data_IF_309419899767
#
_entry.id   IF_309419899767
#
_cell.length_a   1.000
_cell.length_b   1.000
_cell.length_c   1.000
_cell.angle_alpha   90.00
_cell.angle_beta   90.00
_cell.angle_gamma   90.00
#
_symmetry.space_group_name_H-M   'P 1'
#
loop_
_entity.id
_entity.type
_entity.pdbx_description
1 polymer ?
#
# COMPACT_ATOMS: atom_id res chain seq x y z
N UNK A 1 21.81 -14.26 0.85
CA UNK A 1 21.84 -14.31 2.12
C UNK A 1 20.19 -13.90 2.59
N UNK A 2 19.49 -14.11 3.32
CA UNK A 2 18.39 -13.84 3.76
C UNK A 2 17.37 -15.43 3.66
N UNK A 3 16.37 -15.48 4.43
CA UNK A 3 15.45 -16.35 4.23
C UNK A 3 13.96 -16.68 4.39
N UNK A 4 13.83 -14.90 4.21
CA UNK A 4 12.34 -14.42 4.07
C UNK A 4 11.93 -14.90 2.66
N UNK A 5 10.54 -14.45 2.82
CA UNK A 5 10.17 -14.81 0.91
C UNK A 5 10.86 -14.71 -0.10
N UNK A 6 11.42 -13.44 -0.21
CA UNK A 6 12.04 -13.24 -1.28
C UNK A 6 13.77 -13.72 -1.63
N UNK A 7 14.03 -14.44 -0.48
CA UNK A 7 15.21 -15.09 -0.48
C UNK A 7 14.51 -16.66 -0.69
N UNK A 8 13.79 -17.08 0.04
CA UNK A 8 13.42 -18.93 -0.30
C UNK A 8 12.85 -18.57 -1.62
N UNK A 9 12.50 -17.93 -2.14
CA UNK A 9 11.71 -17.39 -3.67
C UNK A 9 12.93 -17.59 -4.91
N UNK A 10 13.96 -16.73 -4.45
CA UNK A 10 15.15 -17.31 -5.57
C UNK A 10 15.41 -18.39 -5.17
N UNK A 11 16.19 -18.82 -4.11
CA UNK A 11 15.96 -20.38 -4.13
C UNK A 11 15.78 -21.66 -4.88
N UNK A 12 14.32 -21.28 -4.77
CA UNK A 12 13.10 -21.99 -5.37
C UNK A 12 13.48 -22.07 -6.95
N UNK A 13 13.48 -20.39 -6.82
CA UNK A 13 13.59 -20.27 -8.71
C UNK A 13 15.70 -20.51 -9.34
N UNK A 14 15.98 -20.63 -8.28
CA UNK A 14 17.88 -20.95 -8.57
C UNK A 14 17.99 -22.74 -8.66
N UNK A 15 16.95 -23.42 -8.12
CA UNK A 15 16.73 -24.77 -7.87
C UNK A 15 16.08 -25.34 -9.15
N UNK A 16 15.51 -24.79 -9.62
CA UNK A 16 14.66 -24.98 -10.88
C UNK A 16 15.15 -24.68 -12.20
N UNK A 17 15.91 -23.80 -11.77
CA UNK A 17 17.58 -23.64 -13.28
C UNK A 17 18.24 -24.13 -13.21
N UNK A 18 19.12 -24.67 -11.83
CA UNK A 18 19.96 -25.19 -11.92
C UNK A 18 20.20 -26.78 -11.84
N UNK A 19 18.81 -27.44 -11.88
CA UNK A 19 18.64 -29.08 -11.57
C UNK A 19 19.13 -29.47 -10.54
N UNK A 20 18.93 -31.15 -9.97
CA UNK A 20 19.16 -31.67 -8.90
C UNK A 20 20.45 -31.28 -8.45
N UNK A 21 21.41 -31.18 -9.45
CA UNK A 21 23.30 -30.83 -8.96
C UNK A 21 23.60 -30.04 -8.69
N UNK A 22 22.77 -28.81 -8.59
CA UNK A 22 23.40 -27.43 -8.29
C UNK A 22 22.96 -27.63 -6.48
N UNK A 23 24.43 -27.09 -6.00
CA UNK A 23 23.89 -26.89 -4.51
C UNK A 23 23.72 -25.58 -4.44
N UNK A 24 22.84 -25.01 -3.64
CA UNK A 24 22.14 -24.09 -2.79
C UNK A 24 22.10 -23.48 -1.18
N UNK A 25 23.13 -22.84 -0.94
CA UNK A 25 22.84 -22.65 0.05
C UNK A 25 22.09 -21.46 0.61
N UNK A 26 21.05 -21.27 1.41
CA UNK A 26 20.62 -20.27 2.10
C UNK A 26 20.72 -19.79 3.45
N UNK A 27 21.87 -18.56 3.56
CA UNK A 27 21.89 -18.36 5.00
C UNK A 27 21.14 -17.55 5.02
N UNK A 28 20.43 -17.12 6.66
CA UNK A 28 19.33 -16.37 7.47
C UNK A 28 19.71 -16.26 8.88
N UNK A 29 19.73 -15.25 9.24
CA UNK A 29 20.14 -14.91 10.88
C UNK A 29 19.35 -15.34 12.11
N UNK A 30 17.78 -15.49 11.71
CA UNK A 30 16.68 -15.86 11.85
C UNK A 30 16.98 -17.53 12.68
N UNK A 31 15.46 -17.45 13.74
CA UNK A 31 15.81 -19.17 14.31
C UNK A 31 14.84 -20.09 13.48
N UNK A 32 14.21 -19.10 12.11
CA UNK A 32 13.17 -20.23 11.66
C UNK A 32 12.89 -19.30 9.95
N UNK A 33 12.96 -19.91 9.00
CA UNK A 33 12.85 -19.59 7.53
C UNK A 33 11.50 -19.30 7.27
N UNK A 34 11.25 -18.05 6.70
CA UNK A 34 10.01 -17.07 6.19
C UNK A 34 9.68 -15.75 6.66
N UNK A 35 11.15 -15.32 7.12
CA UNK A 35 11.10 -13.70 7.57
C UNK A 35 9.64 -12.81 8.36
N UNK A 36 9.17 -12.25 7.53
CA UNK A 36 7.23 -10.96 7.93
C UNK A 36 6.34 -12.42 8.00
N UNK A 37 7.20 -12.94 6.78
CA UNK A 37 5.72 -14.42 6.93
C UNK A 37 5.63 -15.70 8.05
N UNK A 38 5.12 -15.45 9.06
CA UNK A 38 5.30 -15.79 10.83
C UNK A 38 3.52 -15.46 11.19
N UNK A 39 3.20 -17.00 11.28
CA UNK A 39 2.47 -16.91 12.08
C UNK A 39 2.71 -17.72 13.32
N UNK A 40 2.01 -17.10 14.99
CA UNK A 40 2.43 -17.47 16.16
C UNK A 40 1.02 -17.89 16.87
N UNK A 41 0.96 -18.33 18.29
CA UNK A 41 0.46 -18.56 18.93
C UNK A 41 -0.19 -17.22 20.00
N UNK A 42 -1.13 -16.71 19.84
CA UNK A 42 -1.68 -15.60 20.45
C UNK A 42 -2.93 -15.87 21.52
N UNK A 43 -2.82 -15.76 22.58
CA UNK A 43 -3.81 -15.89 23.48
C UNK A 43 -4.45 -17.31 23.39
N UNK A 44 -3.95 -18.11 22.98
CA UNK A 44 -4.45 -20.00 22.62
C UNK A 44 -4.39 -19.72 20.91
N UNK A 45 -4.58 -19.06 20.16
CA UNK A 45 -4.93 -18.96 18.83
C UNK A 45 -4.32 -19.26 17.53
N UNK A 46 -3.92 -19.40 16.75
CA UNK A 46 -2.59 -19.09 15.32
C UNK A 46 -3.25 -17.26 14.91
N UNK A 47 -2.38 -16.80 14.69
CA UNK A 47 -2.40 -15.45 14.44
C UNK A 47 -0.93 -14.84 13.62
N UNK A 48 -1.64 -14.38 12.78
CA UNK A 48 -0.58 -13.65 11.44
C UNK A 48 0.78 -12.82 12.19
N UNK A 49 1.67 -12.89 12.93
CA UNK A 49 2.47 -11.60 13.39
C UNK A 49 3.20 -10.58 12.53
N UNK A 50 3.21 -10.97 11.03
CA UNK A 50 3.63 -10.22 10.23
C UNK A 50 2.94 -9.93 8.85
N UNK A 51 3.26 -10.24 7.90
CA UNK A 51 2.17 -10.40 6.58
C UNK A 51 1.03 -10.86 6.95
N UNK A 52 -0.20 -10.52 7.29
CA UNK A 52 -1.24 -11.30 6.85
C UNK A 52 -1.75 -12.13 5.63
N UNK A 53 -1.76 -11.20 4.57
CA UNK A 53 -2.31 -10.95 3.27
C UNK A 53 -1.94 -10.82 2.20
N UNK A 54 -2.20 -11.17 0.89
CA UNK A 54 -1.83 -10.38 -0.48
C UNK A 54 -2.75 -10.10 -1.33
N UNK A 55 -2.12 -9.06 -2.07
CA UNK A 55 -4.02 -8.71 -2.92
C UNK A 55 -3.68 -9.76 -3.95
N UNK A 56 -5.07 -10.54 -4.39
CA UNK A 56 -5.34 -11.50 -5.48
C UNK A 56 -5.08 -10.89 -6.71
N UNK A 57 -5.09 -9.91 -7.33
CA UNK A 57 -5.07 -9.22 -8.49
C UNK A 57 -3.69 -8.96 -9.26
N UNK A 58 -2.50 -9.69 -8.26
CA UNK A 58 -1.09 -9.54 -8.63
C UNK A 58 -0.80 -11.31 -8.80
N UNK A 59 -0.68 -11.25 -10.17
CA UNK A 59 -0.35 -12.93 -10.72
C UNK A 59 0.47 -13.50 -9.85
N UNK A 60 1.71 -12.86 -8.96
CA UNK A 60 2.95 -13.73 -8.85
C UNK A 60 2.53 -14.15 -7.84
N UNK A 61 1.89 -14.26 -6.45
CA UNK A 61 1.31 -15.17 -5.37
C UNK A 61 0.69 -16.30 -5.79
N UNK A 62 -0.40 -15.93 -6.37
CA UNK A 62 -1.71 -17.17 -7.23
C UNK A 62 -0.72 -18.48 -7.66
N UNK A 63 0.29 -17.36 -9.19
CA UNK A 63 1.08 -18.64 -9.47
C UNK A 63 1.85 -19.60 -9.05
N UNK A 64 3.02 -18.83 -7.80
CA UNK A 64 3.64 -19.74 -6.95
C UNK A 64 3.25 -20.37 -5.95
N UNK A 65 1.26 -19.82 -5.09
CA UNK A 65 0.95 -20.93 -4.90
C UNK A 65 0.43 -22.63 -5.28
N UNK A 66 0.06 -21.92 -7.09
CA UNK A 66 -0.22 -23.33 -8.01
C UNK A 66 1.27 -24.41 -8.04
N UNK A 67 2.28 -23.43 -8.43
CA UNK A 67 3.67 -23.63 -8.31
C UNK A 67 3.81 -25.02 -7.23
N UNK A 68 3.38 -24.77 -6.37
CA UNK A 68 3.89 -25.12 -5.21
C UNK A 68 2.58 -26.45 -4.71
N UNK A 69 1.60 -26.37 -5.63
CA UNK A 69 0.36 -27.28 -5.03
C UNK A 69 -0.50 -26.76 -3.91
N UNK A 70 -0.21 -25.57 -2.98
CA UNK A 70 -1.20 -24.87 -2.55
C UNK A 70 -2.07 -24.15 -2.99
N UNK A 71 -2.70 -24.00 -4.06
CA UNK A 71 -3.57 -22.60 -4.60
C UNK A 71 -4.72 -23.60 -4.02
N UNK A 72 -5.48 -24.52 -3.35
CA UNK A 72 -6.78 -25.06 -2.62
C UNK A 72 -6.64 -24.24 -1.11
N UNK A 73 -5.44 -24.08 -0.90
CA UNK A 73 -5.34 -23.48 0.80
C UNK A 73 -5.45 -21.87 0.91
N UNK A 74 -5.57 -21.12 -0.27
CA UNK A 74 -6.45 -19.84 -0.34
C UNK A 74 -7.24 -19.53 0.16
N UNK A 75 -7.76 -18.69 0.98
CA UNK A 75 -8.87 -18.46 1.55
C UNK A 75 -9.24 -17.00 1.02
N UNK A 76 -10.69 -16.36 1.13
CA UNK A 76 -10.86 -14.89 0.73
C UNK A 76 -11.20 -14.51 2.33
N UNK A 77 -10.67 -12.94 2.14
CA UNK A 77 -11.11 -12.48 3.23
C UNK A 77 -12.89 -12.43 3.79
N UNK A 78 -13.62 -12.39 4.59
CA UNK A 78 -14.40 -12.04 5.09
C UNK A 78 -15.50 -11.18 4.77
N UNK A 79 -15.58 -10.08 3.84
CA UNK A 79 -16.17 -9.37 3.02
C UNK A 79 -16.35 -7.96 3.97
N UNK A 80 -15.48 -7.49 5.17
CA UNK A 80 -15.72 -6.92 6.13
C UNK A 80 -14.71 -5.19 5.91
N UNK A 81 -15.75 -4.73 5.30
CA UNK A 81 -15.10 -3.38 4.49
C UNK A 81 -13.72 -2.78 5.64
N UNK A 82 -12.96 -1.89 5.61
CA UNK A 82 -12.41 -1.26 6.36
C UNK A 82 -12.98 0.21 6.81
N UNK A 83 -12.24 0.84 7.25
CA UNK A 83 -13.02 2.01 8.45
C UNK A 83 -11.84 2.90 8.61
N UNK A 84 -12.34 4.46 8.63
CA UNK A 84 -11.58 5.51 9.31
C UNK A 84 -12.06 5.38 10.59
N UNK A 85 -11.56 5.75 11.94
CA UNK A 85 -11.02 6.30 13.24
C UNK A 85 -11.06 7.64 12.72
N UNK A 86 -12.51 8.53 12.67
CA UNK A 86 -11.61 10.50 13.33
C UNK A 86 -13.48 10.99 13.62
N UNK A 87 -12.32 12.00 14.37
CA UNK A 87 -13.21 12.76 14.80
C UNK A 87 -14.44 11.89 16.07
N UNK A 88 -13.61 11.47 16.73
CA UNK A 88 -14.42 10.29 17.69
C UNK A 88 -15.45 9.36 17.19
N UNK A 89 -15.48 9.05 15.44
CA UNK A 89 -16.38 8.71 15.05
C UNK A 89 -15.65 7.64 13.78
N UNK A 90 -16.75 6.27 13.63
CA UNK A 90 -15.98 5.22 12.39
C UNK A 90 -16.82 5.94 11.22
N UNK A 91 -15.93 6.26 10.40
CA UNK A 91 -15.99 6.47 9.10
C UNK A 91 -16.08 5.46 8.30
N UNK A 92 -16.86 5.25 7.39
CA UNK A 92 -16.83 4.37 5.77
C UNK A 92 -15.41 4.65 5.06
N UNK A 93 -14.69 3.98 4.34
CA UNK A 93 -13.59 4.40 3.52
C UNK A 93 -14.49 5.09 2.34
N UNK A 94 -13.68 6.10 2.31
CA UNK A 94 -14.25 7.00 1.24
C UNK A 94 -14.32 6.43 0.01
N UNK A 95 -15.18 6.54 -0.61
CA UNK A 95 -14.82 6.32 -2.33
C UNK A 95 -14.60 6.92 -3.46
N UNK A 96 -14.11 7.03 -4.27
CA UNK A 96 -13.21 8.34 -5.29
C UNK A 96 -12.71 8.91 -4.73
N UNK A 97 -11.46 8.29 -4.19
CA UNK A 97 -9.92 8.61 -3.52
C UNK A 97 -9.03 7.59 -4.67
N UNK A 98 -7.98 8.10 -4.60
CA UNK A 98 -6.89 7.60 -4.96
C UNK A 98 -5.82 7.32 -3.83
N UNK A 99 -5.34 6.29 -3.21
CA UNK A 99 -4.80 6.13 -1.68
C UNK A 99 -5.27 7.63 -0.89
N UNK A 100 -6.48 7.74 -0.62
CA UNK A 100 -6.71 8.79 0.01
C UNK A 100 -6.75 10.40 -0.41
N UNK A 101 -5.89 10.31 -1.90
CA UNK A 101 -6.28 11.38 -2.04
C UNK A 101 -7.81 12.00 -2.99
N UNK A 102 -8.40 12.83 -3.05
CA UNK A 102 -9.68 13.31 -3.31
C UNK A 102 -9.95 13.25 -5.07
N UNK A 103 -10.65 12.53 -5.50
CA UNK A 103 -11.01 13.34 -6.94
C UNK A 103 -12.45 13.88 -7.17
N UNK A 104 -13.13 14.19 -5.73
CA UNK A 104 -14.06 15.20 -5.71
C UNK A 104 -13.79 15.97 -4.17
N UNK A 105 -14.98 16.71 -4.48
CA UNK A 105 -14.95 17.56 -2.99
C UNK A 105 -16.17 16.28 -2.05
N UNK A 106 -17.06 15.61 -2.92
CA UNK A 106 -17.98 14.75 -2.44
C UNK A 106 -17.57 13.59 -1.96
N UNK A 107 -16.40 13.11 -2.27
CA UNK A 107 -15.45 11.79 -1.37
C UNK A 107 -15.13 12.45 -0.14
N UNK A 108 -14.94 13.13 0.44
CA UNK A 108 -14.61 13.24 1.96
C UNK A 108 -15.74 14.12 2.45
N UNK A 109 -16.77 14.02 2.19
CA UNK A 109 -18.42 14.51 3.05
C UNK A 109 -17.98 13.83 4.04
N UNK A 110 -18.80 14.69 5.24
CA UNK A 110 -18.59 13.80 6.76
C UNK A 110 -16.91 13.70 7.18
N UNK A 111 -16.06 13.23 6.43
CA UNK A 111 -15.06 13.17 7.05
C UNK A 111 -14.43 14.42 7.23
N UNK A 112 -14.07 15.35 6.25
CA UNK A 112 -13.57 16.50 6.52
C UNK A 112 -14.98 17.55 6.91
N UNK A 113 -14.75 18.64 6.87
CA UNK A 113 -15.41 19.92 7.82
C UNK A 113 -15.20 21.07 6.37
N UNK A 114 -16.54 21.36 5.70
CA UNK A 114 -16.85 22.47 4.83
C UNK A 114 -16.19 23.31 4.60
N UNK A 115 -14.84 23.81 5.25
CA UNK A 115 -14.00 24.60 5.02
C UNK A 115 -12.86 23.59 3.78
N UNK A 116 -12.91 22.80 4.34
CA UNK A 116 -12.10 21.65 3.11
C UNK A 116 -12.27 21.23 2.00
N UNK A 117 -13.85 20.70 2.44
CA UNK A 117 -14.54 20.30 1.27
C UNK A 117 -14.49 21.74 0.05
N UNK A 118 -15.00 22.76 0.76
CA UNK A 118 -15.06 24.67 -0.57
C UNK A 118 -13.57 24.19 -1.06
N UNK A 119 -12.49 23.61 -0.67
CA UNK A 119 -10.92 23.96 -0.86
C UNK A 119 -10.88 23.14 -1.69
N UNK A 120 -11.63 21.87 -1.98
CA UNK A 120 -11.36 20.47 -2.56
C UNK A 120 -12.00 20.86 -3.69
N UNK A 121 -13.01 21.80 -3.86
CA UNK A 121 -13.99 21.44 -4.99
C UNK A 121 -13.38 23.07 -5.36
N UNK A 122 -12.46 23.95 -4.97
CA UNK A 122 -12.04 24.81 -5.95
C UNK A 122 -10.73 24.76 -6.41
N UNK A 123 -10.13 23.41 -5.68
CA UNK A 123 -8.73 22.98 -6.53
C UNK A 123 -8.24 22.88 -7.89
N UNK A 124 -9.35 22.73 -8.64
CA UNK A 124 -9.05 22.69 -10.31
C UNK A 124 -8.94 24.11 -10.68
N UNK A 125 -9.30 25.08 -10.23
CA UNK A 125 -8.99 26.37 -10.08
C UNK A 125 -7.92 27.10 -9.93
N UNK A 126 -7.31 26.44 -8.67
CA UNK A 126 -5.78 26.86 -8.47
C UNK A 126 -4.87 26.70 -9.42
N UNK A 127 -3.77 27.35 -9.62
CA UNK A 127 -2.60 27.28 -10.07
C UNK A 127 -1.91 26.43 -9.41
N UNK A 128 -0.91 25.22 -10.07
CA UNK A 128 -0.67 24.43 -9.88
C UNK A 128 1.07 24.36 -10.55
N UNK A 129 1.77 24.58 -9.76
CA UNK A 129 3.15 24.42 -10.76
C UNK A 129 4.05 23.27 -9.91
N UNK A 130 4.28 22.22 -11.14
CA UNK A 130 5.04 21.35 -10.87
C UNK A 130 6.86 21.34 -11.28
N UNK A 131 7.64 20.50 -10.71
CA UNK A 131 8.94 20.31 -11.11
C UNK A 131 8.87 19.47 -11.91
N UNK A 132 9.22 18.76 -12.83
CA UNK A 132 9.66 17.43 -13.48
C UNK A 132 10.67 16.36 -12.68
N UNK A 133 10.25 15.30 -12.16
CA UNK A 133 11.51 14.70 -11.22
C UNK A 133 11.74 15.02 -9.56
N UNK A 134 10.89 16.41 -9.40
CA UNK A 134 10.31 16.30 -7.95
C UNK A 134 9.75 15.28 -7.26
N UNK A 135 10.08 15.03 -6.37
CA UNK A 135 9.26 14.02 -5.18
C UNK A 135 8.62 14.24 -3.88
N UNK A 136 8.15 15.76 -4.11
CA UNK A 136 7.77 15.99 -2.29
C UNK A 136 7.47 14.94 -1.44
N UNK A 137 6.94 15.18 -0.15
CA UNK A 137 6.46 14.26 0.74
C UNK A 137 5.09 14.49 0.37
N UNK A 138 4.19 13.52 0.49
CA UNK A 138 2.56 13.14 0.19
C UNK A 138 1.69 14.42 0.83
N UNK A 139 1.97 14.42 2.02
CA UNK A 139 1.47 15.37 3.06
C UNK A 139 1.43 16.90 2.53
N UNK A 140 2.91 17.46 1.92
CA UNK A 140 3.25 18.40 1.74
C UNK A 140 2.01 18.45 0.18
N UNK A 141 2.33 18.18 -0.41
CA UNK A 141 1.35 18.49 -2.09
C UNK A 141 -0.01 18.14 -1.58
N UNK A 142 -0.53 17.65 -1.12
CA UNK A 142 -2.15 17.12 -0.16
C UNK A 142 -2.38 18.28 0.42
N UNK A 143 -1.54 18.61 1.05
CA UNK A 143 -2.19 20.11 2.08
C UNK A 143 -2.21 21.27 1.39
N UNK A 144 -1.28 20.93 0.54
CA UNK A 144 -1.54 22.20 -0.04
C UNK A 144 -2.23 22.76 -1.51
N UNK A 145 -3.02 20.99 -1.77
CA UNK A 145 -3.74 21.11 -2.36
C UNK A 145 -5.12 21.21 -2.06
N UNK A 146 -5.05 19.81 -0.84
CA UNK A 146 -6.53 19.28 -0.37
C UNK A 146 -7.16 20.07 1.04
N UNK A 147 -5.76 20.69 1.70
CA UNK A 147 -5.77 21.24 2.80
C UNK A 147 -5.18 20.28 4.10
N UNK A 148 -5.08 20.55 5.48
CA UNK A 148 -4.59 19.79 6.29
C UNK A 148 -5.45 18.12 6.63
N UNK A 149 -7.13 18.68 6.55
CA UNK A 149 -7.64 17.59 6.61
C UNK A 149 -7.74 16.89 6.38
N UNK A 150 -7.37 16.92 4.95
CA UNK A 150 -7.37 15.67 3.88
C UNK A 150 -6.27 14.61 4.03
N UNK A 151 -5.11 15.12 5.07
CA UNK A 151 -4.14 14.78 4.91
C UNK A 151 -4.28 13.55 6.37
N UNK A 152 -4.52 14.52 6.95
CA UNK A 152 -4.78 13.57 8.60
C UNK A 152 -5.70 12.70 8.63
N UNK A 153 -6.75 12.86 8.07
CA UNK A 153 -7.97 12.30 7.97
C UNK A 153 -8.29 11.11 7.27
N UNK A 154 -7.70 11.33 5.53
CA UNK A 154 -7.77 10.49 4.70
C UNK A 154 -6.57 9.66 4.21
N UNK A 155 -5.41 10.49 3.91
CA UNK A 155 -4.83 10.07 3.19
C UNK A 155 -3.07 9.62 4.23
N UNK A 156 -2.86 10.50 5.28
CA UNK A 156 -2.06 9.28 6.35
C UNK A 156 -2.28 8.16 6.90
N UNK A 157 -4.03 7.94 7.42
CA UNK A 157 -4.45 6.97 7.97
C UNK A 157 -4.17 5.08 6.46
N UNK A 158 -4.46 5.79 5.22
CA UNK A 158 -4.17 5.20 4.19
C UNK A 158 -3.26 4.56 3.92
N UNK A 159 -2.30 5.64 4.14
CA UNK A 159 -0.93 5.51 3.81
C UNK A 159 -0.30 4.51 4.80
N UNK A 160 -0.70 4.78 6.27
CA UNK A 160 -0.59 4.40 7.51
C UNK A 160 -0.76 2.33 7.34
N UNK A 161 -1.58 2.24 7.01
CA UNK A 161 -2.46 1.43 6.85
C UNK A 161 -2.28 0.22 6.05
N UNK A 162 -1.21 1.03 5.01
CA UNK A 162 -0.51 0.14 4.13
C UNK A 162 1.18 -0.50 3.95
N UNK A 163 1.69 0.55 4.50
CA UNK A 163 3.17 0.71 4.76
C UNK A 163 3.60 1.15 6.00
N UNK A 164 3.27 1.11 6.71
CA UNK A 164 3.55 1.19 8.40
C UNK A 164 4.13 2.49 8.13
N UNK A 165 3.96 3.43 7.43
CA UNK A 165 4.56 4.81 6.94
C UNK A 165 3.83 6.12 7.29
N UNK A 166 4.55 7.08 6.70
CA UNK A 166 3.39 8.57 7.58
C UNK A 166 3.61 9.07 5.94
N UNK A 167 2.48 9.68 5.70
CA UNK A 167 2.91 10.75 4.68
C UNK A 167 3.68 11.94 4.78
N UNK A 168 3.93 12.34 5.85
CA UNK A 168 4.80 13.54 5.99
C UNK A 168 6.62 13.03 5.53
N UNK A 169 6.60 11.46 5.26
CA UNK A 169 7.85 11.09 5.07
C UNK A 169 8.02 10.41 4.07
N UNK A 170 6.92 9.78 3.23
CA UNK A 170 6.68 8.98 2.34
C UNK A 170 6.99 9.81 0.82
N UNK A 171 7.56 10.02 0.14
CA UNK A 171 7.60 10.12 -1.53
C UNK A 171 6.36 9.96 -2.32
N UNK A 172 5.67 11.45 -2.79
CA UNK A 172 4.49 11.66 -4.01
C UNK A 172 4.98 10.13 -5.12
N UNK A 173 6.00 9.43 -5.53
CA UNK A 173 6.42 8.59 -6.88
C UNK A 173 6.42 6.73 -5.78
N UNK A 174 6.44 6.91 -3.96
CA UNK A 174 6.31 6.25 -3.72
C UNK A 174 5.07 5.54 -3.63
N UNK A 175 4.40 6.60 -3.20
CA UNK A 175 2.76 6.16 -2.59
C UNK A 175 1.69 6.19 -3.54
N UNK A 176 2.03 7.03 -4.80
CA UNK A 176 1.37 6.91 -6.03
C UNK A 176 1.74 6.89 -6.95
N UNK A 177 2.36 5.12 -7.36
CA UNK A 177 3.14 5.25 -8.76
C UNK A 177 2.23 5.48 -10.44
N UNK A 178 1.14 5.56 -9.70
CA UNK A 178 0.16 5.76 -11.31
C UNK A 178 0.33 6.78 -11.62
N UNK A 179 0.13 7.84 -10.82
CA UNK A 179 0.85 9.48 -10.93
C UNK A 179 2.09 9.65 -11.88
N UNK A 180 3.34 8.58 -11.60
CA UNK A 180 4.56 8.83 -12.61
C UNK A 180 4.04 8.43 -14.16
N UNK A 181 3.07 7.88 -14.54
CA UNK A 181 2.87 7.86 -16.22
C UNK A 181 2.18 8.77 -16.67
N UNK A 182 1.26 10.01 -15.71
CA UNK A 182 0.60 11.21 -16.47
C UNK A 182 1.63 12.16 -16.41
N UNK A 183 3.12 12.29 -15.44
CA UNK A 183 4.17 13.60 -15.01
C UNK A 183 4.98 13.60 -16.23
N UNK A 184 5.50 12.52 -16.87
CA UNK A 184 5.83 12.13 -17.79
C UNK A 184 5.53 12.43 -19.08
N UNK A 185 4.45 13.11 -19.37
CA UNK A 185 3.77 13.47 -20.87
C UNK A 185 4.01 14.69 -20.66
N UNK A 186 4.77 15.06 -21.78
CA UNK A 186 4.81 16.78 -21.99
C UNK A 186 3.71 17.06 -22.52
N UNK A 187 3.23 18.35 -22.34
CA UNK A 187 1.91 18.92 -22.61
C UNK A 187 2.15 18.53 -24.27
N UNK A 188 0.66 18.42 -25.17
CA UNK A 188 1.01 18.24 -26.76
C UNK A 188 1.31 19.89 -27.11
N UNK A 189 2.21 19.97 -27.82
CA UNK A 189 2.24 21.38 -28.71
C UNK A 189 0.91 21.82 -29.00
#
# INVERSE_FOLDING_TARGET
>A
MGGGISGLTAAYRLRAAAGADGTITVFDPGDRLGGILRTEVVGGQPMDVGAEAFVLRRPEVPALLAELGLAERQRATTGVRPMIYSGQQLHALPSGTMMGIPTSASSLAGLVDDATIARIEAEPGRPFSWRPGSDPAVAELVADRFGEQTVARSVDPLLCGVYAGSAATIGLRAAAPAWRRRSTAAPPA
#
